data_IF_367399592507
#
_entry.id   IF_367399592507
#
_cell.length_a   1.000
_cell.length_b   1.000
_cell.length_c   1.000
_cell.angle_alpha   90.00
_cell.angle_beta   90.00
_cell.angle_gamma   90.00
#
_symmetry.space_group_name_H-M   'P 1'
#
loop_
_entity.id
_entity.type
_entity.pdbx_description
1 polymer ?
#
# COMPACT_ATOMS: atom_id res chain seq x y z
N UNK A 1 9.03 -22.98 11.89
CA UNK A 1 8.35 -22.47 10.33
C UNK A 1 8.53 -22.54 9.24
N UNK A 2 7.60 -22.89 8.61
CA UNK A 2 7.94 -23.21 7.55
C UNK A 2 8.56 -21.86 6.65
N UNK A 3 9.24 -21.54 6.44
CA UNK A 3 9.78 -20.84 5.08
C UNK A 3 8.87 -20.24 3.76
N UNK A 4 8.19 -20.15 3.82
CA UNK A 4 7.10 -19.90 2.67
C UNK A 4 7.93 -19.34 0.84
N UNK A 5 8.20 -20.12 0.65
CA UNK A 5 9.18 -19.88 -0.69
C UNK A 5 8.33 -19.11 -2.07
N UNK A 6 7.09 -19.76 -1.58
CA UNK A 6 6.12 -19.83 -3.09
C UNK A 6 5.32 -18.43 -3.29
N UNK A 7 5.44 -17.12 -1.74
CA UNK A 7 4.59 -15.95 -2.16
C UNK A 7 5.42 -15.17 -2.95
N UNK A 8 6.88 -14.93 -2.94
CA UNK A 8 7.64 -14.28 -3.14
C UNK A 8 9.23 -14.97 -4.33
N UNK A 9 9.48 -14.20 -5.45
CA UNK A 9 10.79 -13.69 -5.64
C UNK A 9 11.62 -12.70 -4.85
N UNK A 10 12.84 -13.18 -5.03
CA UNK A 10 13.81 -12.02 -5.05
C UNK A 10 14.25 -11.02 -6.14
N UNK A 11 14.57 -10.06 -6.09
CA UNK A 11 14.52 -8.97 -7.63
C UNK A 11 15.94 -7.87 -7.24
N UNK A 12 16.58 -7.90 -8.07
CA UNK A 12 17.51 -7.04 -7.84
C UNK A 12 17.22 -5.53 -8.44
N UNK A 13 17.88 -4.34 -7.64
CA UNK A 13 17.74 -3.16 -7.93
C UNK A 13 17.84 -2.88 -9.23
N UNK A 14 18.65 -3.12 -10.12
CA UNK A 14 18.39 -2.82 -11.57
C UNK A 14 17.47 -3.56 -12.48
N UNK A 15 16.48 -4.46 -12.00
CA UNK A 15 15.20 -5.05 -12.37
C UNK A 15 14.24 -4.09 -12.70
N UNK A 16 13.51 -3.36 -13.59
CA UNK A 16 12.45 -2.72 -13.79
C UNK A 16 11.43 -2.88 -12.48
N UNK A 17 10.48 -2.09 -12.15
CA UNK A 17 9.55 -2.14 -11.51
C UNK A 17 8.12 -2.64 -11.65
N UNK A 18 7.72 -3.78 -11.25
CA UNK A 18 6.61 -4.23 -11.66
C UNK A 18 5.45 -4.40 -10.29
N UNK A 19 4.45 -4.47 -10.55
CA UNK A 19 3.29 -4.80 -9.93
C UNK A 19 3.61 -5.99 -8.97
N UNK A 20 3.56 -5.85 -7.53
CA UNK A 20 3.77 -6.42 -6.41
C UNK A 20 5.33 -6.43 -5.59
N UNK A 21 5.94 -5.12 -6.32
CA UNK A 21 7.30 -5.06 -5.46
C UNK A 21 7.15 -4.57 -4.47
N UNK A 22 7.65 -4.57 -3.23
CA UNK A 22 8.13 -4.36 -1.82
C UNK A 22 9.11 -3.37 -1.54
N UNK A 23 9.01 -2.07 -1.37
CA UNK A 23 9.65 -1.26 -1.14
C UNK A 23 9.96 -0.14 0.00
N UNK A 24 10.85 -0.87 0.84
CA UNK A 24 10.90 -0.51 2.25
C UNK A 24 11.31 0.77 2.64
N UNK A 25 10.90 1.57 2.77
CA UNK A 25 11.26 2.70 3.30
C UNK A 25 11.57 3.90 2.20
N UNK A 26 10.26 3.68 1.09
CA UNK A 26 10.00 4.45 0.16
C UNK A 26 9.62 6.03 0.81
N UNK A 27 10.17 6.75 0.33
CA UNK A 27 9.89 8.46 0.60
C UNK A 27 8.75 8.63 -0.49
N UNK A 28 7.77 9.29 0.12
CA UNK A 28 6.08 9.82 -0.06
C UNK A 28 5.98 11.43 0.41
N UNK A 29 4.82 11.94 -0.64
CA UNK A 29 5.09 12.89 -0.14
C UNK A 29 3.25 12.82 0.50
N UNK A 30 2.62 13.54 1.57
CA UNK A 30 1.57 13.64 2.26
C UNK A 30 1.15 14.40 2.59
N UNK A 31 -0.22 14.89 2.90
CA UNK A 31 -0.86 15.98 3.17
C UNK A 31 -0.88 16.20 4.86
N UNK A 32 -0.60 17.52 5.22
CA UNK A 32 -0.38 17.52 6.27
C UNK A 32 -1.94 18.38 6.61
N UNK A 33 -2.10 17.67 8.53
CA UNK A 33 -3.97 17.43 8.51
C UNK A 33 -3.62 18.64 9.31
N UNK A 34 -3.90 20.25 9.11
CA UNK A 34 -3.55 21.25 9.94
C UNK A 34 -4.81 22.57 9.40
N UNK A 35 -5.17 22.70 10.52
CA UNK A 35 -6.18 24.13 9.68
C UNK A 35 -5.66 25.05 9.19
N UNK A 36 -6.29 25.38 8.08
CA UNK A 36 -5.10 27.04 7.69
C UNK A 36 -5.89 27.85 7.96
N UNK A 37 -5.38 28.76 8.25
CA UNK A 37 -5.88 30.18 8.02
C UNK A 37 -6.23 30.89 6.47
N UNK A 38 -7.50 31.51 6.14
CA UNK A 38 -7.25 31.95 4.99
C UNK A 38 -6.59 33.24 5.04
N UNK A 39 -4.64 33.35 4.41
CA UNK A 39 -4.06 34.68 4.37
C UNK A 39 -4.10 34.87 2.89
N UNK A 40 -3.73 36.28 2.75
CA UNK A 40 -3.65 37.38 1.09
C UNK A 40 -2.12 36.29 0.51
N UNK A 41 -1.75 34.83 0.70
CA UNK A 41 -1.14 34.14 0.05
C UNK A 41 -1.89 33.51 -0.87
N UNK A 42 -1.56 33.57 -2.15
CA UNK A 42 -1.79 32.68 -3.12
C UNK A 42 -2.39 30.98 -3.24
N UNK A 43 -3.32 30.69 -3.21
CA UNK A 43 -3.94 29.16 -2.78
C UNK A 43 -3.30 28.25 -3.39
N UNK A 44 -1.79 28.45 -4.28
CA UNK A 44 -1.14 27.27 -4.52
C UNK A 44 -0.19 27.70 -3.64
N UNK A 45 0.54 28.76 -3.14
CA UNK A 45 1.42 28.13 -1.85
C UNK A 45 0.68 28.13 -0.69
N UNK A 46 -0.23 28.02 -0.35
CA UNK A 46 -0.89 27.30 0.82
C UNK A 46 -1.18 26.26 0.37
N UNK A 47 -1.55 25.33 -0.63
CA UNK A 47 -1.56 24.13 -1.07
C UNK A 47 0.27 23.53 -0.25
N UNK A 48 0.96 24.18 -1.30
CA UNK A 48 2.46 23.93 -0.99
C UNK A 48 3.01 23.82 0.66
N UNK A 49 2.36 24.22 1.49
CA UNK A 49 3.16 24.81 2.61
C UNK A 49 2.44 23.20 3.75
N UNK A 50 1.29 22.70 2.81
CA UNK A 50 0.36 21.38 3.40
C UNK A 50 1.42 20.14 3.05
N UNK A 51 2.54 20.17 1.95
CA UNK A 51 2.84 19.04 1.92
C UNK A 51 4.06 18.85 2.77
N UNK A 52 3.74 17.69 3.14
CA UNK A 52 5.07 16.63 3.96
C UNK A 52 5.42 15.59 3.37
N UNK A 53 7.19 15.25 3.55
CA UNK A 53 7.90 14.27 3.10
C UNK A 53 7.52 13.20 4.28
N UNK A 54 7.75 11.88 3.83
CA UNK A 54 7.44 11.15 5.14
C UNK A 54 7.99 9.77 4.16
N UNK A 55 8.43 8.66 5.09
CA UNK A 55 8.94 7.20 4.36
C UNK A 55 7.88 6.09 4.84
N UNK A 56 7.48 5.37 4.19
CA UNK A 56 6.64 4.15 4.23
C UNK A 56 7.12 2.81 3.68
N UNK A 57 6.82 1.80 4.07
CA UNK A 57 6.63 0.50 3.67
C UNK A 57 5.59 0.79 3.09
N UNK A 58 6.26 0.05 1.27
CA UNK A 58 4.96 0.62 0.41
C UNK A 58 5.33 -0.85 -0.61
N UNK A 59 3.89 -1.40 -0.99
CA UNK A 59 3.69 -2.33 -2.16
C UNK A 59 3.39 -1.78 -3.93
N UNK A 60 3.48 -1.87 -4.52
CA UNK A 60 3.51 -1.20 -5.97
C UNK A 60 1.78 -2.01 -6.61
N UNK A 61 1.12 -0.82 -6.59
CA UNK A 61 -0.46 -1.47 -7.31
C UNK A 61 -0.17 -1.24 -8.19
N UNK A 62 0.16 -0.67 -9.29
CA UNK A 62 -0.15 -0.03 -10.78
C UNK A 62 -0.05 -1.92 -11.69
N UNK A 63 -0.51 -1.93 -12.63
CA UNK A 63 -0.32 -3.55 -13.30
C UNK A 63 0.51 -3.37 -13.97
N UNK A 64 1.08 -4.87 -14.23
CA UNK A 64 2.19 -5.25 -14.58
C UNK A 64 2.41 -4.66 -16.05
N UNK A 65 0.99 -4.68 -17.08
CA UNK A 65 1.33 -4.62 -18.52
C UNK A 65 1.37 -2.65 -18.47
N UNK A 66 0.65 -1.93 -17.84
CA UNK A 66 0.39 -0.52 -17.51
C UNK A 66 1.91 -0.50 -17.68
N UNK A 67 2.78 -1.00 -16.56
CA UNK A 67 4.24 -0.47 -16.70
C UNK A 67 5.01 -1.24 -17.47
N UNK A 68 5.11 -2.59 -18.17
CA UNK A 68 5.92 -3.01 -19.32
C UNK A 68 6.00 -2.28 -20.30
N UNK A 69 4.81 -1.80 -20.57
CA UNK A 69 4.38 -0.91 -21.63
C UNK A 69 4.81 0.68 -21.45
N UNK A 70 5.21 0.99 -20.94
CA UNK A 70 5.67 2.34 -20.51
C UNK A 70 4.74 3.51 -20.50
N UNK A 71 3.17 3.23 -20.32
CA UNK A 71 1.82 3.54 -20.36
C UNK A 71 1.48 4.66 -19.01
N UNK A 72 2.33 4.70 -17.97
CA UNK A 72 2.30 5.55 -17.17
C UNK A 72 3.88 5.93 -16.00
N UNK A 73 3.62 7.21 -16.01
CA UNK A 73 4.48 8.39 -15.65
C UNK A 73 4.87 7.96 -13.95
N UNK A 74 3.58 7.54 -13.35
CA UNK A 74 3.36 7.72 -11.98
C UNK A 74 2.78 6.21 -11.77
N UNK A 75 3.49 5.50 -10.65
CA UNK A 75 3.10 4.62 -10.27
C UNK A 75 2.32 4.89 -8.59
N UNK A 76 1.24 4.06 -8.78
CA UNK A 76 0.18 3.73 -7.73
C UNK A 76 0.82 2.77 -6.70
N UNK A 77 1.27 2.79 -5.80
CA UNK A 77 1.01 2.46 -4.11
C UNK A 77 0.44 2.25 -2.90
N UNK A 78 0.21 1.27 -2.19
CA UNK A 78 0.04 1.18 -1.08
C UNK A 78 1.08 0.94 0.03
N UNK A 79 0.68 1.73 1.36
CA UNK A 79 1.37 1.80 2.76
C UNK A 79 1.24 0.28 2.82
N UNK A 80 2.50 -0.25 3.54
CA UNK A 80 1.48 -1.55 4.73
C UNK A 80 2.84 -1.48 5.20
N UNK A 81 2.24 -2.29 6.76
CA UNK A 81 2.87 -2.31 8.07
C UNK A 81 2.97 -3.77 8.77
N UNK A 82 4.22 -4.14 9.08
CA UNK A 82 4.46 -5.42 10.01
C UNK A 82 2.86 -5.94 10.62
N UNK A 83 2.63 -7.21 10.93
CA UNK A 83 1.50 -7.21 12.11
C UNK A 83 1.73 -6.69 13.33
N UNK A 84 2.50 -6.80 13.88
CA UNK A 84 3.30 -6.23 14.89
C UNK A 84 3.03 -4.41 15.20
N UNK A 85 3.04 -3.84 14.14
CA UNK A 85 3.38 -2.50 13.70
C UNK A 85 2.24 -1.45 13.87
N UNK A 86 0.86 -2.85 12.54
CA UNK A 86 -0.23 -2.30 12.68
C UNK A 86 -1.06 -2.81 14.00
N UNK A 87 -0.39 -3.64 14.56
CA UNK A 87 -1.45 -4.44 15.87
C UNK A 87 -1.32 -3.26 17.29
N UNK A 88 -0.45 -2.27 17.06
CA UNK A 88 0.39 -1.38 17.92
C UNK A 88 -0.89 -0.05 18.07
N UNK A 89 -0.77 0.61 16.51
CA UNK A 89 -1.71 1.44 16.05
C UNK A 89 -3.90 0.75 16.73
N UNK A 90 -3.58 -0.45 16.02
CA UNK A 90 -5.35 -1.09 16.58
C UNK A 90 -5.46 -0.69 18.56
N UNK A 91 -4.31 -1.37 18.56
CA UNK A 91 -4.48 -1.36 20.41
C UNK A 91 -4.77 -0.11 21.03
N UNK A 92 -3.97 1.01 19.96
CA UNK A 92 -4.06 2.05 20.47
C UNK A 92 -5.40 3.07 19.83
N UNK A 93 -5.84 2.57 18.62
CA UNK A 93 -7.07 3.31 18.17
C UNK A 93 -8.21 2.56 19.23
N UNK A 94 -8.43 1.43 19.66
CA UNK A 94 -9.16 0.41 20.46
C UNK A 94 -9.66 1.54 21.57
N UNK A 95 -8.35 1.84 22.26
CA UNK A 95 -8.40 2.38 23.73
C UNK A 95 -8.91 3.45 23.69
N UNK A 96 -8.66 4.45 22.65
CA UNK A 96 -9.46 5.78 22.00
C UNK A 96 -10.67 5.64 21.81
N UNK A 97 -11.47 4.85 21.87
CA UNK A 97 -12.84 4.71 21.37
C UNK A 97 -13.25 3.44 22.61
N UNK A 98 -12.63 3.67 23.99
CA UNK A 98 -13.21 3.35 25.17
C UNK A 98 -13.27 1.65 25.21
N UNK A 99 -12.50 1.27 24.61
CA UNK A 99 -12.70 -0.32 23.74
C UNK A 99 -11.59 -1.42 24.81
N UNK A 100 -11.61 -2.35 25.35
CA UNK A 100 -10.48 -3.07 25.38
C UNK A 100 -9.78 -4.25 24.34
N UNK A 101 -8.65 -3.52 24.38
CA UNK A 101 -8.01 -4.66 23.23
C UNK A 101 -7.43 -5.42 23.94
N UNK A 102 -8.16 -6.60 23.30
CA UNK A 102 -7.98 -8.19 24.35
C UNK A 102 -7.32 -9.03 22.92
N UNK A 103 -6.37 -9.86 23.10
CA UNK A 103 -5.87 -11.04 22.21
C UNK A 103 -6.56 -11.83 21.84
N UNK A 104 -7.99 -12.26 21.93
CA UNK A 104 -8.99 -12.79 21.17
C UNK A 104 -9.73 -11.99 20.25
N UNK A 105 -10.14 -10.59 20.53
CA UNK A 105 -10.42 -9.45 19.84
C UNK A 105 -9.25 -9.34 18.22
N UNK A 106 -8.39 -9.37 18.91
CA UNK A 106 -7.02 -9.09 17.94
C UNK A 106 -7.22 -10.40 16.85
N UNK A 107 -6.98 -11.27 17.11
CA UNK A 107 -7.09 -12.68 16.36
C UNK A 107 -8.03 -12.67 15.57
N UNK A 108 -9.54 -12.34 16.14
CA UNK A 108 -10.76 -12.38 14.96
C UNK A 108 -10.66 -11.44 13.99
N UNK A 109 -9.77 -10.05 14.25
CA UNK A 109 -9.78 -9.18 13.54
C UNK A 109 -9.10 -9.33 12.59
N UNK A 110 -7.86 -10.07 12.84
CA UNK A 110 -6.60 -10.74 11.97
C UNK A 110 -7.32 -11.87 10.84
N UNK A 111 -8.75 -12.35 11.20
CA UNK A 111 -9.11 -13.27 10.61
C UNK A 111 -10.08 -12.31 9.91
N UNK A 112 -10.85 -11.52 10.22
CA UNK A 112 -11.57 -10.85 8.93
C UNK A 112 -10.98 -10.11 8.12
N UNK A 113 -9.72 -9.97 8.18
CA UNK A 113 -8.47 -9.27 7.24
C UNK A 113 -8.19 -10.29 6.65
N UNK A 114 -7.67 -11.36 6.88
CA UNK A 114 -7.57 -12.57 6.21
C UNK A 114 -8.53 -13.18 5.27
N UNK A 115 -9.84 -13.08 5.66
CA UNK A 115 -10.67 -13.89 4.92
C UNK A 115 -11.11 -12.66 4.12
N UNK A 116 -11.14 -11.32 3.80
CA UNK A 116 -11.58 -10.25 2.86
C UNK A 116 -12.79 -9.11 3.78
N UNK A 117 -12.81 -9.52 4.55
CA UNK A 117 -14.35 -9.07 5.24
C UNK A 117 -13.65 -7.65 5.92
N UNK A 118 -13.01 -7.34 6.00
CA UNK A 118 -12.26 -5.82 6.11
C UNK A 118 -12.00 -5.24 4.76
N UNK A 119 -12.73 -4.81 3.85
CA UNK A 119 -12.31 -4.53 2.76
C UNK A 119 -11.35 -3.24 2.24
N UNK A 120 -10.79 -2.98 3.38
CA UNK A 120 -9.80 -1.49 3.24
C UNK A 120 -8.53 -2.40 3.32
N UNK A 121 -8.82 -3.20 3.65
CA UNK A 121 -7.29 -3.84 4.11
C UNK A 121 -7.24 -5.56 3.58
N UNK A 122 -5.68 -5.56 3.32
CA UNK A 122 -5.17 -7.06 2.58
C UNK A 122 -3.87 -7.67 3.58
N UNK A 123 -4.11 -9.04 4.15
CA UNK A 123 -2.51 -9.85 4.52
C UNK A 123 -1.64 -10.31 3.82
N UNK A 124 -0.81 -10.07 3.54
CA UNK A 124 0.37 -10.34 2.97
C UNK A 124 1.21 -11.47 3.56
N UNK A 125 1.65 -12.99 3.72
CA UNK A 125 2.42 -13.61 4.10
C UNK A 125 3.96 -13.06 4.39
N UNK A 126 4.20 -14.16 5.30
CA UNK A 126 6.21 -13.69 5.49
C UNK A 126 6.68 -14.14 4.46
N UNK A 127 7.78 -13.57 4.24
CA UNK A 127 8.86 -14.24 2.89
C UNK A 127 10.10 -14.14 3.70
N UNK A 128 10.92 -14.98 2.83
CA UNK A 128 12.59 -14.73 2.78
C UNK A 128 13.10 -15.61 2.06
N UNK A 129 13.60 -15.16 1.12
CA UNK A 129 14.60 -15.34 0.06
C UNK A 129 16.46 -14.45 0.21
N UNK A 130 16.74 -15.61 0.15
CA UNK A 130 18.18 -15.48 0.53
C UNK A 130 18.42 -14.33 1.87
N UNK A 131 19.30 -13.01 1.80
CA UNK A 131 18.90 -12.34 2.72
C UNK A 131 17.42 -11.09 3.16
N UNK A 132 16.88 -11.15 2.20
CA UNK A 132 15.57 -10.68 1.73
C UNK A 132 14.76 -10.87 3.10
N UNK A 133 13.98 -10.45 4.19
CA UNK A 133 12.74 -10.91 5.34
C UNK A 133 12.08 -9.54 4.69
N UNK A 134 10.71 -10.65 5.15
CA UNK A 134 9.62 -9.69 5.29
C UNK A 134 8.13 -10.78 6.55
N UNK A 135 8.12 -9.75 7.35
CA UNK A 135 6.99 -10.66 8.28
C UNK A 135 5.97 -10.42 7.96
N UNK A 136 4.99 -10.95 8.47
CA UNK A 136 3.36 -10.99 7.99
C UNK A 136 2.95 -9.56 7.67
N UNK A 137 2.67 -9.16 6.70
CA UNK A 137 2.09 -7.52 6.76
C UNK A 137 0.73 -7.28 6.90
N UNK A 138 0.28 -6.23 7.03
CA UNK A 138 -0.79 -5.23 6.10
C UNK A 138 -0.89 -4.47 5.87
N UNK A 139 -1.80 -4.47 4.20
CA UNK A 139 -1.32 -3.55 3.47
C UNK A 139 -2.81 -3.18 3.58
N UNK A 140 -2.64 -1.28 3.40
CA UNK A 140 -3.69 -0.31 3.86
C UNK A 140 -4.15 0.36 2.66
N UNK A 141 -5.66 0.17 1.92
CA UNK A 141 -6.04 0.98 1.14
C UNK A 141 -6.60 2.33 1.28
N UNK A 142 -6.74 2.70 2.87
CA UNK A 142 -7.54 4.36 2.52
C UNK A 142 -6.30 5.03 2.10
N UNK A 143 -4.45 5.15 2.41
CA UNK A 143 -4.11 5.98 2.21
C UNK A 143 -3.31 5.49 0.29
N UNK A 144 -3.53 5.53 -0.68
CA UNK A 144 -3.24 5.46 -2.18
C UNK A 144 -1.98 6.48 -2.24
N UNK A 145 -1.00 6.43 -2.39
CA UNK A 145 0.22 7.38 -2.85
C UNK A 145 0.56 6.97 -4.72
N UNK A 146 1.32 8.04 -4.96
CA UNK A 146 1.31 7.70 -6.72
C UNK A 146 2.72 8.91 -6.52
N UNK A 147 3.47 8.26 -7.02
CA UNK A 147 5.46 8.76 -7.33
C UNK A 147 5.68 8.53 -8.85
N UNK A 148 6.89 9.14 -9.59
CA UNK A 148 6.95 8.88 -10.08
C UNK A 148 7.38 7.43 -10.79
N UNK A 149 7.36 6.93 -11.25
CA UNK A 149 8.08 5.28 -11.94
C UNK A 149 9.53 5.41 -12.23
N UNK A 150 10.40 6.28 -12.61
CA UNK A 150 11.73 6.85 -12.62
C UNK A 150 12.43 7.31 -11.48
N UNK A 151 11.39 8.45 -10.85
CA UNK A 151 12.12 8.42 -9.15
C UNK A 151 12.28 7.06 -8.27
N UNK A 152 11.26 6.36 -8.48
CA UNK A 152 11.36 4.97 -7.38
C UNK A 152 12.59 4.12 -8.03
N UNK A 153 12.33 3.60 -9.24
CA UNK A 153 13.33 2.98 -10.39
C UNK A 153 15.15 3.58 -10.35
N UNK A 154 15.00 4.71 -10.24
CA UNK A 154 16.35 5.51 -9.90
C UNK A 154 17.11 5.32 -7.89
N UNK A 155 15.96 5.37 -7.60
CA UNK A 155 16.10 5.28 -5.89
C UNK A 155 16.21 3.96 -5.27
N UNK A 156 15.95 2.83 -6.23
CA UNK A 156 16.21 1.54 -5.99
C UNK A 156 17.54 1.33 -6.55
N UNK A 157 18.36 1.42 -7.38
CA UNK A 157 19.30 1.67 -8.41
C UNK A 157 20.38 2.12 -7.30
N UNK A 158 20.09 3.46 -6.95
CA UNK A 158 20.77 4.51 -6.17
C UNK A 158 21.47 3.74 -4.92
N UNK A 159 20.68 2.77 -3.89
CA UNK A 159 20.48 2.06 -2.73
C UNK A 159 21.09 0.77 -2.97
N UNK A 160 21.52 0.23 -4.29
CA UNK A 160 21.71 -0.97 -4.52
C UNK A 160 20.50 -2.10 -3.89
N UNK A 161 19.20 -1.75 -3.24
CA UNK A 161 18.09 -2.34 -3.09
C UNK A 161 17.63 -3.19 -3.75
N UNK A 162 18.00 -4.72 -3.46
CA UNK A 162 17.23 -5.86 -3.99
C UNK A 162 15.84 -5.88 -2.55
N UNK A 163 15.15 -6.09 -4.28
CA UNK A 163 13.47 -6.57 -3.12
C UNK A 163 12.62 -7.72 -3.10
N UNK A 164 11.89 -8.21 -2.68
CA UNK A 164 11.05 -8.89 -2.55
C UNK A 164 9.40 -8.60 -3.84
N UNK A 165 9.38 -9.26 -4.76
CA UNK A 165 8.06 -9.38 -5.44
C UNK A 165 7.29 -10.13 -5.28
N UNK A 166 6.21 -10.18 -4.93
CA UNK A 166 4.66 -10.80 -4.77
C UNK A 166 4.62 -11.86 -6.31
N UNK A 167 4.89 -13.01 -6.27
CA UNK A 167 4.49 -13.71 -7.51
C UNK A 167 3.24 -14.03 -8.15
N UNK A 168 2.44 -14.50 -8.94
CA UNK A 168 1.60 -14.82 -9.26
C UNK A 168 0.92 -16.47 -8.54
N UNK A 169 -0.01 -16.18 -7.83
CA UNK A 169 -1.56 -15.22 -8.09
C UNK A 169 -1.57 -14.37 -7.22
N UNK A 170 -0.46 -14.09 -5.71
CA UNK A 170 -0.46 -13.30 -4.88
C UNK A 170 -0.85 -11.90 -5.15
N UNK A 171 0.13 -11.62 -6.22
CA UNK A 171 -0.34 -10.03 -6.85
C UNK A 171 -1.71 -9.89 -7.14
N UNK A 172 -2.34 -10.83 -7.96
CA UNK A 172 -3.23 -10.70 -8.60
C UNK A 172 -4.63 -10.44 -8.12
N UNK A 173 -4.68 -11.61 -6.53
CA UNK A 173 -4.94 -11.33 -5.59
C UNK A 173 -5.26 -9.93 -4.95
N UNK A 174 -4.25 -9.51 -4.27
CA UNK A 174 -3.70 -8.16 -3.86
C UNK A 174 -4.96 -6.88 -4.95
N UNK A 175 -4.45 -7.48 -6.44
CA UNK A 175 -4.88 -6.25 -6.65
C UNK A 175 -6.44 -6.23 -6.93
N UNK A 176 -7.03 -7.49 -7.10
CA UNK A 176 -8.54 -7.86 -6.85
C UNK A 176 -8.94 -7.13 -5.49
N UNK A 177 -8.15 -7.15 -4.37
CA UNK A 177 -8.42 -6.73 -3.08
C UNK A 177 -8.53 -5.62 -2.84
N UNK A 178 -7.53 -4.31 -3.88
CA UNK A 178 -7.91 -3.28 -3.94
C UNK A 178 -8.86 -2.82 -5.06
N UNK A 179 -9.17 -3.46 -6.00
CA UNK A 179 -10.35 -3.20 -7.03
C UNK A 179 -11.83 -3.34 -6.04
N UNK A 180 -12.09 -3.99 -5.32
CA UNK A 180 -13.20 -3.95 -4.53
C UNK A 180 -13.24 -2.99 -4.01
N UNK A 181 -12.13 -2.21 -3.37
CA UNK A 181 -11.92 -1.27 -2.57
C UNK A 181 -12.99 -0.16 -2.98
N UNK A 182 -12.22 0.35 -4.54
CA UNK A 182 -12.35 1.55 -5.01
C UNK A 182 -13.68 1.19 -5.39
N UNK A 183 -14.41 -0.31 -6.15
CA UNK A 183 -15.81 -0.24 -6.81
C UNK A 183 -17.20 -0.16 -6.20
N UNK A 184 -16.72 -0.22 -4.63
CA UNK A 184 -17.95 -0.07 -3.95
C UNK A 184 -18.98 1.29 -3.93
N UNK A 185 -18.49 2.14 -4.99
CA UNK A 185 -20.01 3.14 -5.40
C UNK A 185 -20.83 2.29 -6.52
N UNK A 186 -21.86 2.47 -6.24
CA UNK A 186 -23.43 1.89 -6.44
C UNK A 186 -22.56 1.77 -7.96
N UNK A 187 -23.93 1.06 -8.39
CA UNK A 187 -23.73 0.57 -9.64
C UNK A 187 -24.87 1.76 -10.36
N UNK A 188 -24.52 2.72 -10.83
CA UNK A 188 -25.43 3.58 -11.87
C UNK A 188 -26.54 3.12 -12.11
N UNK A 189 -28.12 3.50 -12.13
CA UNK A 189 -29.11 3.61 -12.77
C UNK A 189 -28.50 3.57 -14.52
N UNK A 190 -29.65 2.46 -15.37
CA UNK A 190 -28.93 2.35 -16.41
C UNK A 190 -29.64 4.02 -17.33
N UNK A 191 -28.70 3.82 -18.47
CA UNK A 191 -28.96 4.88 -19.00
C UNK A 191 -30.34 5.27 -19.93
N UNK A 192 -31.05 6.11 -19.36
CA UNK A 192 -32.37 6.25 -19.96
C UNK A 192 -32.52 6.29 -21.41
N UNK A 193 -32.95 5.26 -22.44
CA UNK A 193 -32.60 5.25 -23.97
C UNK A 193 -33.10 6.92 -24.53
N UNK A 194 -33.17 7.61 -25.02
CA UNK A 194 -34.27 8.92 -25.76
C UNK A 194 -33.77 8.86 -27.29
N UNK A 195 -33.26 7.61 -28.23
CA UNK A 195 -32.96 7.25 -29.32
C UNK A 195 -33.64 6.26 -29.58
#
# INVERSE_FOLDING_TARGET
>A
MMTNKLWYEAVDASVELTQGDIILNCPVVRWASKHIEPRINPEVEILKSLVEADEIDAVVMTQGCDLENRKVENVIICPHFSLSQYREGWVQAMRDAGQNPTSKAWGRYCDDIKNGYIWNLAMLNEGEIGELRLTHRIVDFHDVYTLPRTFIESLLQSREQSRLRLLPPYREHLSQAFARFFMRVGLPTGITKIW
#
